data_IF_823100949546
#
_entry.id   IF_823100949546
#
_cell.length_a   1.000
_cell.length_b   1.000
_cell.length_c   1.000
_cell.angle_alpha   90.00
_cell.angle_beta   90.00
_cell.angle_gamma   90.00
#
_symmetry.space_group_name_H-M   'P 1'
#
loop_
_entity.id
_entity.type
_entity.pdbx_description
1 polymer ?
#
# COMPACT_ATOMS: atom_id res chain seq x y z
N UNK A 1 22.15 -17.12 23.53
CA UNK A 1 20.79 -16.94 23.53
C UNK A 1 19.38 -18.11 23.26
N UNK A 2 19.06 -18.62 23.65
CA UNK A 2 18.52 -19.87 23.29
C UNK A 2 17.09 -20.23 22.51
N UNK A 3 17.31 -21.12 22.02
CA UNK A 3 16.33 -21.59 20.47
C UNK A 3 14.76 -21.26 20.97
N UNK A 4 14.79 -21.44 22.32
CA UNK A 4 12.98 -20.99 22.19
C UNK A 4 12.76 -19.50 21.92
N UNK A 5 13.50 -18.72 22.99
CA UNK A 5 13.24 -16.95 23.11
C UNK A 5 13.51 -16.26 21.90
N UNK A 6 14.44 -17.37 20.65
CA UNK A 6 14.49 -16.59 19.03
C UNK A 6 12.96 -16.98 18.71
N UNK A 7 12.64 -17.78 18.58
CA UNK A 7 11.44 -18.76 18.19
C UNK A 7 9.97 -17.65 18.34
N UNK A 8 9.94 -17.25 20.17
CA UNK A 8 8.85 -16.50 20.11
C UNK A 8 8.87 -14.66 19.96
N UNK A 9 10.41 -14.76 19.57
CA UNK A 9 10.57 -13.56 19.23
C UNK A 9 9.91 -12.75 17.35
N UNK A 10 10.52 -14.00 17.28
CA UNK A 10 9.87 -14.76 15.49
C UNK A 10 8.17 -14.15 15.54
N UNK A 11 7.67 -15.27 16.25
CA UNK A 11 6.66 -15.63 16.07
C UNK A 11 5.71 -14.07 16.44
N UNK A 12 6.08 -13.63 17.53
CA UNK A 12 5.02 -12.02 18.11
C UNK A 12 5.89 -11.02 16.49
N UNK A 13 6.88 -11.29 15.81
CA UNK A 13 7.33 -9.84 14.93
C UNK A 13 5.89 -10.90 13.86
N UNK A 14 6.08 -11.87 13.30
CA UNK A 14 4.89 -12.23 12.49
C UNK A 14 3.22 -11.81 12.87
N UNK A 15 2.78 -11.93 14.06
CA UNK A 15 1.94 -11.56 14.62
C UNK A 15 1.78 -9.93 14.61
N UNK A 16 2.71 -9.30 14.81
CA UNK A 16 2.57 -8.05 14.63
C UNK A 16 2.26 -7.36 13.03
N UNK A 17 3.04 -8.19 12.54
CA UNK A 17 3.19 -8.01 11.59
C UNK A 17 1.37 -7.91 10.49
N UNK A 18 1.29 -9.81 11.00
CA UNK A 18 0.08 -9.53 10.45
C UNK A 18 -1.69 -8.93 10.82
N UNK A 19 -1.22 -8.04 12.16
CA UNK A 19 -2.43 -7.43 12.60
C UNK A 19 -2.30 -5.72 12.00
N UNK A 20 -1.01 -5.90 11.30
CA UNK A 20 -0.47 -4.26 10.82
C UNK A 20 -1.51 -4.06 9.32
N UNK A 21 -1.45 -5.50 8.57
CA UNK A 21 -1.64 -5.69 7.21
C UNK A 21 -3.02 -6.03 7.19
N UNK A 22 -3.86 -6.51 8.17
CA UNK A 22 -5.11 -6.35 8.27
C UNK A 22 -5.92 -5.19 8.37
N UNK A 23 -5.29 -4.86 9.50
CA UNK A 23 -6.16 -2.96 10.02
C UNK A 23 -5.49 -2.32 9.30
N UNK A 24 -4.37 -2.58 7.99
CA UNK A 24 -4.22 -1.46 7.07
C UNK A 24 -5.16 -1.58 5.73
N UNK A 25 -5.32 -2.64 5.99
CA UNK A 25 -6.03 -3.24 4.83
C UNK A 25 -7.90 -2.77 4.55
N UNK A 26 -8.26 -3.14 5.77
CA UNK A 26 -9.44 -2.44 6.54
C UNK A 26 -9.40 -0.98 6.39
N UNK A 27 -8.58 -0.18 6.78
CA UNK A 27 -8.27 1.30 6.58
C UNK A 27 -8.21 1.67 4.92
N UNK A 28 -7.91 1.01 4.03
CA UNK A 28 -8.06 0.90 2.36
C UNK A 28 -8.96 0.64 2.19
N UNK A 29 -10.10 -0.34 2.27
CA UNK A 29 -10.94 -0.38 1.89
C UNK A 29 -11.88 0.98 2.93
N UNK A 30 -12.19 1.35 3.52
CA UNK A 30 -12.93 2.05 4.02
C UNK A 30 -13.16 3.55 4.23
N UNK A 31 -11.37 3.91 4.15
CA UNK A 31 -11.07 5.36 3.54
C UNK A 31 -11.07 5.61 2.23
N UNK A 32 -10.59 4.81 1.51
CA UNK A 32 -9.97 4.98 -0.33
C UNK A 32 -10.56 4.01 -1.21
N UNK A 33 -11.87 2.87 -0.93
CA UNK A 33 -12.45 2.36 -1.29
C UNK A 33 -11.65 1.21 -2.03
N UNK A 34 -10.33 1.05 -1.89
CA UNK A 34 -9.05 0.09 -2.11
C UNK A 34 -9.21 -1.02 -2.17
N UNK A 35 -9.96 -2.25 -2.66
CA UNK A 35 -9.93 -3.50 -2.19
C UNK A 35 -8.95 -4.72 -2.12
N UNK A 36 -8.95 -5.31 -1.08
CA UNK A 36 -7.48 -6.67 -0.94
C UNK A 36 -7.37 -7.33 -2.53
N UNK A 37 -8.52 -7.17 -3.34
CA UNK A 37 -8.60 -7.92 -4.51
C UNK A 37 -7.81 -7.28 -5.50
N UNK A 38 -7.35 -5.87 -5.35
CA UNK A 38 -6.88 -5.00 -6.20
C UNK A 38 -7.54 -4.45 -6.99
N UNK A 39 -9.10 -4.39 -6.60
CA UNK A 39 -10.09 -3.65 -7.33
C UNK A 39 -10.20 -1.93 -6.37
N UNK A 40 -11.15 -1.08 -7.28
CA UNK A 40 -10.85 -0.18 -6.76
C UNK A 40 -12.63 0.24 -6.89
N UNK A 41 -13.00 1.07 -6.04
CA UNK A 41 -14.32 1.83 -6.11
C UNK A 41 -14.15 3.23 -6.95
N UNK A 42 -14.95 3.58 -7.29
CA UNK A 42 -14.88 4.87 -8.79
C UNK A 42 -15.08 6.31 -8.05
N UNK A 43 -13.76 7.04 -8.00
CA UNK A 43 -12.92 8.13 -7.34
C UNK A 43 -14.50 9.22 -6.61
N UNK A 44 -15.57 8.85 -7.71
CA UNK A 44 -16.51 9.76 -7.49
C UNK A 44 -18.01 9.00 -6.71
N UNK A 45 -17.82 7.78 -6.27
CA UNK A 45 -18.48 7.29 -4.96
C UNK A 45 -18.11 7.74 -3.46
N UNK A 46 -16.48 8.14 -3.63
CA UNK A 46 -15.75 8.71 -2.43
C UNK A 46 -15.94 9.86 -2.03
N UNK A 47 -17.08 10.26 -1.51
CA UNK A 47 -17.61 12.11 -1.82
C UNK A 47 -17.65 12.50 -0.79
N UNK A 48 -16.55 11.51 0.28
CA UNK A 48 -15.88 11.95 1.95
C UNK A 48 -14.48 12.22 1.61
N UNK A 49 -14.00 12.37 0.41
CA UNK A 49 -12.47 12.36 0.14
C UNK A 49 -12.07 13.49 -0.37
N UNK A 50 -11.32 14.54 0.63
CA UNK A 50 -11.47 15.74 0.14
C UNK A 50 -9.72 15.83 -0.91
N UNK A 51 -9.39 16.75 -1.04
CA UNK A 51 -8.14 17.08 -2.57
C UNK A 51 -7.17 16.32 -2.22
N UNK A 52 -6.79 16.43 -0.65
CA UNK A 52 -5.26 15.36 -0.61
C UNK A 52 -5.95 13.51 0.00
N UNK A 53 -6.93 13.48 0.43
CA UNK A 53 -7.41 11.90 0.02
C UNK A 53 -7.81 11.80 -1.62
N UNK A 54 -7.70 12.80 -2.11
CA UNK A 54 -8.03 12.20 -3.45
C UNK A 54 -6.84 11.71 -4.16
N UNK A 55 -5.57 12.40 -3.72
CA UNK A 55 -4.75 12.49 -4.06
C UNK A 55 -3.58 11.34 -3.89
N UNK A 56 -4.05 11.08 -2.31
CA UNK A 56 -3.16 10.03 -1.67
C UNK A 56 -4.10 8.64 -2.74
N UNK A 57 -5.11 8.69 -2.26
CA UNK A 57 -6.13 7.43 -3.38
C UNK A 57 -5.34 7.31 -4.57
N UNK A 58 -5.10 8.29 -5.14
CA UNK A 58 -4.42 8.15 -6.81
C UNK A 58 -2.63 7.41 -6.82
N UNK A 59 -2.29 8.22 -5.35
CA UNK A 59 -0.82 7.40 -5.44
C UNK A 59 -1.22 6.02 -5.32
N UNK A 60 -1.94 5.37 -4.75
CA UNK A 60 -2.51 4.41 -3.77
C UNK A 60 -2.58 3.85 -5.27
N UNK A 61 -2.96 4.33 -6.27
CA UNK A 61 -3.88 3.47 -7.71
C UNK A 61 -2.57 2.93 -7.97
N UNK A 62 -2.16 4.15 -8.58
CA UNK A 62 -0.29 3.92 -9.39
C UNK A 62 0.30 2.84 -9.02
N UNK A 63 0.87 2.83 -7.17
CA UNK A 63 1.35 1.59 -7.01
C UNK A 63 0.99 0.16 -7.20
N UNK A 64 -0.85 0.23 -6.93
CA UNK A 64 -1.15 -1.16 -7.18
C UNK A 64 -1.10 -1.57 -8.71
N UNK A 65 -1.44 -0.25 -9.42
CA UNK A 65 -1.28 -0.67 -10.62
C UNK A 65 -0.75 -0.04 -11.91
N UNK A 66 0.64 -0.12 -11.68
CA UNK A 66 1.64 0.63 -12.58
C UNK A 66 1.38 0.01 -13.79
N UNK A 67 1.07 -0.64 -14.53
CA UNK A 67 0.55 -0.56 -16.04
C UNK A 67 -0.45 1.12 -16.58
N UNK A 68 -1.19 0.77 -15.23
CA UNK A 68 -2.25 1.98 -16.16
C UNK A 68 -1.69 3.00 -15.76
N UNK A 69 -0.84 3.39 -14.55
CA UNK A 69 -0.04 4.73 -14.29
C UNK A 69 0.75 5.26 -15.34
N UNK A 70 0.77 4.44 -16.48
CA UNK A 70 1.75 4.79 -17.83
C UNK A 70 1.28 6.33 -18.57
N UNK A 71 1.47 6.94 -18.18
CA UNK A 71 1.13 8.60 -18.39
C UNK A 71 2.15 9.49 -17.94
N UNK A 72 3.05 9.20 -16.53
CA UNK A 72 3.87 9.86 -16.56
C UNK A 72 5.45 9.01 -16.53
N UNK A 73 6.27 9.37 -17.66
CA UNK A 73 7.22 8.82 -18.17
C UNK A 73 8.32 8.73 -16.49
N UNK A 74 8.40 8.09 -15.59
CA UNK A 74 9.78 7.60 -15.29
C UNK A 74 10.42 6.36 -15.75
N UNK A 75 11.35 6.39 -16.14
CA UNK A 75 12.12 5.26 -16.90
C UNK A 75 13.09 5.01 -15.96
N UNK A 76 13.02 3.27 -15.42
CA UNK A 76 14.00 3.16 -14.25
C UNK A 76 15.84 3.00 -14.97
N UNK A 77 15.74 3.38 -14.22
CA UNK A 77 17.65 3.40 -13.89
C UNK A 77 17.58 1.99 -13.68
N UNK A 78 18.34 1.10 -13.95
CA UNK A 78 18.38 -0.51 -13.41
C UNK A 78 19.25 -0.54 -12.09
N UNK A 79 19.02 -1.54 -11.60
CA UNK A 79 19.20 -2.22 -10.30
C UNK A 79 18.61 -2.07 -8.99
N UNK A 80 17.91 -2.91 -8.59
CA UNK A 80 17.82 -3.67 -7.13
C UNK A 80 16.60 -3.25 -6.79
N UNK A 81 15.77 -4.44 -6.38
CA UNK A 81 14.48 -4.01 -5.97
C UNK A 81 14.53 -3.50 -4.23
N UNK A 82 14.03 -2.41 -4.14
CA UNK A 82 13.56 -2.30 -3.13
C UNK A 82 12.53 -1.05 -3.17
N UNK A 83 11.18 -1.15 -3.91
CA UNK A 83 9.78 -0.64 -3.66
C UNK A 83 9.84 -0.01 -2.39
N UNK A 84 10.06 1.55 -2.64
CA UNK A 84 9.74 2.73 -1.98
C UNK A 84 9.21 3.72 -2.66
N UNK A 85 7.79 4.65 -2.47
CA UNK A 85 7.35 5.51 -3.70
C UNK A 85 8.34 6.24 -3.59
N UNK A 86 9.22 6.64 -4.89
CA UNK A 86 9.80 8.24 -5.08
C UNK A 86 8.71 9.04 -5.30
N UNK A 87 8.49 9.84 -4.06
CA UNK A 87 7.58 11.24 -4.66
C UNK A 87 8.74 11.77 -5.18
N UNK A 88 8.16 12.41 -6.61
CA UNK A 88 8.31 13.21 -7.49
C UNK A 88 7.54 14.44 -7.05
N UNK A 89 8.86 15.18 -6.57
CA UNK A 89 8.71 17.18 -6.41
C UNK A 89 8.95 17.48 -7.67
#
# INVERSE_FOLDING_TARGET
>A
MDKARRSQLYTAGVKCRTLLEEDFTRQLEGTYGVHASGTFEPLASLTHLDAVGRADRQAIEAVVRPEDASGADCRPAGGNRVLYPRVCL
#
